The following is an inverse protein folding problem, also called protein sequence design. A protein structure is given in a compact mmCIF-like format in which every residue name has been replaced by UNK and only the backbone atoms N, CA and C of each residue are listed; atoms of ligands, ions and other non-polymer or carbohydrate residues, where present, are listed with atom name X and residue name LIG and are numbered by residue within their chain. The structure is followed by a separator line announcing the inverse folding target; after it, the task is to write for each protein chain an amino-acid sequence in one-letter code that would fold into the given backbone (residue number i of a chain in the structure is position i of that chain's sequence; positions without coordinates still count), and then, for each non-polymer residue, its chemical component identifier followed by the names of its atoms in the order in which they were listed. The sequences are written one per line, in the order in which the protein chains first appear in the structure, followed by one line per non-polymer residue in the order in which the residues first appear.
data_IF_808741596028
#
_entry.id   IF_808741596028
#
_cell.length_a   1.000
_cell.length_b   1.000
_cell.length_c   1.000
_cell.angle_alpha   90.00
_cell.angle_beta   90.00
_cell.angle_gamma   90.00
#
_symmetry.space_group_name_H-M   'P 1'
#
loop_
_entity.id
_entity.type
_entity.pdbx_description
1 polymer ?
#
# COMPACT_ATOMS: atom_id res chain seq x y z
N UNK A 1 1.04 7.08 17.18
CA UNK A 1 2.36 6.97 16.33
C UNK A 1 2.53 5.52 15.51
N UNK A 2 2.27 4.88 15.83
CA UNK A 2 2.87 3.42 15.29
C UNK A 2 2.40 2.88 14.42
N UNK A 3 0.41 3.52 13.48
CA UNK A 3 -0.25 3.13 13.02
C UNK A 3 0.40 3.83 11.48
N UNK A 4 0.48 4.47 11.45
CA UNK A 4 0.91 5.96 10.56
C UNK A 4 2.08 5.33 10.10
N UNK A 5 3.09 5.34 10.91
CA UNK A 5 4.77 4.60 10.67
C UNK A 5 4.46 2.94 10.06
N UNK A 6 3.73 1.77 10.64
CA UNK A 6 3.71 0.96 10.09
C UNK A 6 2.76 0.80 8.92
N UNK A 7 1.82 1.79 8.28
CA UNK A 7 1.56 2.02 6.75
C UNK A 7 2.51 2.17 6.39
N UNK A 8 3.63 3.22 6.27
CA UNK A 8 4.30 3.74 5.53
C UNK A 8 5.60 3.00 5.22
N UNK A 9 6.12 1.81 6.35
CA UNK A 9 7.12 0.95 6.54
C UNK A 9 6.43 -0.51 5.60
N UNK A 10 5.10 -0.43 5.60
CA UNK A 10 4.34 -1.66 5.27
C UNK A 10 4.77 -1.04 3.19
N UNK A 11 4.10 0.22 2.43
CA UNK A 11 4.14 0.84 1.46
C UNK A 11 5.65 0.42 0.90
N UNK A 12 6.62 1.07 2.17
CA UNK A 12 8.41 1.11 1.76
C UNK A 12 8.72 -0.77 1.27
N UNK A 13 8.05 -1.41 2.24
CA UNK A 13 8.77 -2.48 2.20
C UNK A 13 7.54 -3.64 0.89
N UNK A 14 6.44 -2.75 0.57
CA UNK A 14 5.74 -3.50 -0.69
C UNK A 14 6.62 -2.90 -2.00
N UNK A 15 7.09 -1.39 -2.39
CA UNK A 15 8.01 -0.97 -3.30
C UNK A 15 9.15 -2.06 -3.02
N UNK A 16 9.87 -2.25 -1.91
CA UNK A 16 11.29 -3.12 -1.82
C UNK A 16 10.75 -4.54 -2.96
N UNK A 17 9.70 -5.04 -2.40
CA UNK A 17 9.62 -6.73 -2.88
C UNK A 17 8.80 -6.00 -4.72
N UNK A 18 8.61 -5.32 -5.43
CA UNK A 18 8.52 -4.89 -6.51
C UNK A 18 9.87 -4.36 -7.29
N UNK A 19 10.72 -3.84 -6.67
CA UNK A 19 11.60 -3.87 -6.83
C UNK A 19 12.81 -5.06 -6.93
N UNK A 20 13.06 -6.05 -6.43
CA UNK A 20 13.24 -7.28 -6.09
C UNK A 20 12.77 -8.17 -6.98
N UNK A 21 11.36 -8.13 -7.13
CA UNK A 21 10.85 -8.97 -8.00
C UNK A 21 11.48 -9.84 -9.20
N UNK A 22 12.25 -8.98 -10.44
CA UNK A 22 12.83 -9.70 -11.05
C UNK A 22 14.19 -10.56 -10.84
N UNK A 23 14.81 -9.68 -9.74
CA UNK A 23 15.93 -10.89 -9.34
C UNK A 23 15.66 -12.54 -8.85
N UNK A 24 14.42 -11.78 -7.90
CA UNK A 24 13.66 -12.64 -6.88
C UNK A 24 13.68 -14.10 -8.09
N UNK A 25 12.48 -13.67 -9.32
CA UNK A 25 12.14 -14.46 -10.44
C UNK A 25 13.00 -15.76 -10.65
N UNK A 26 14.72 -15.11 -10.79
CA UNK A 26 15.63 -16.02 -10.89
C UNK A 26 15.34 -17.75 -9.63
N UNK A 27 14.74 -17.56 -8.54
CA UNK A 27 14.95 -18.58 -7.55
C UNK A 27 13.53 -18.66 -6.76
N UNK A 28 12.73 -20.13 -6.63
CA UNK A 28 11.35 -20.06 -6.63
C UNK A 28 11.49 -19.78 -5.02
N UNK A 29 12.53 -20.30 -4.14
CA UNK A 29 12.50 -19.82 -2.82
C UNK A 29 12.78 -18.65 -2.46
N UNK A 30 13.84 -17.85 -3.33
CA UNK A 30 13.62 -16.13 -3.30
C UNK A 30 12.21 -15.46 -3.27
N UNK A 31 11.87 -16.33 -4.67
CA UNK A 31 10.20 -15.59 -4.95
C UNK A 31 9.21 -15.72 -3.80
N UNK A 32 9.16 -17.23 -3.54
CA UNK A 32 8.10 -17.69 -2.36
C UNK A 32 8.66 -16.43 -0.69
N UNK A 33 9.63 -16.23 -0.65
CA UNK A 33 10.05 -15.87 0.72
C UNK A 33 10.03 -14.01 0.16
N UNK A 34 9.94 -13.42 -0.79
CA UNK A 34 9.28 -12.36 -1.52
C UNK A 34 7.67 -12.52 -1.38
N UNK A 35 7.26 -13.54 -1.83
CA UNK A 35 5.42 -13.61 -1.58
C UNK A 35 4.93 -13.27 -0.14
N UNK A 36 5.79 -14.02 0.23
CA UNK A 36 5.28 -13.92 2.35
C UNK A 36 5.72 -12.38 2.26
N UNK A 37 6.35 -11.50 2.40
CA UNK A 37 6.78 -9.74 2.45
C UNK A 37 5.57 -9.24 2.11
N UNK A 38 5.28 -9.62 0.82
CA UNK A 38 4.61 -8.93 -0.22
C UNK A 38 3.27 -9.19 0.43
N UNK A 39 2.70 -10.22 0.84
CA UNK A 39 1.37 -10.51 1.32
C UNK A 39 1.26 -9.69 2.45
N UNK A 40 2.15 -9.81 3.28
CA UNK A 40 2.30 -9.28 4.97
C UNK A 40 1.99 -7.28 4.50
N UNK A 41 2.89 -7.12 3.74
CA UNK A 41 2.82 -5.33 3.21
C UNK A 41 1.25 -5.41 2.88
N UNK A 42 0.64 -5.58 2.02
CA UNK A 42 -0.37 -5.63 1.67
C UNK A 42 -1.58 -5.62 2.43
N UNK A 43 -1.37 -6.48 3.52
CA UNK A 43 -2.36 -6.87 4.18
C UNK A 43 -2.64 -5.14 5.68
N UNK A 44 -1.26 -5.22 5.52
CA UNK A 44 -1.10 -3.68 6.84
C UNK A 44 -1.50 -2.57 6.23
N UNK A 45 -1.02 -2.49 4.64
CA UNK A 45 -2.09 -1.17 3.80
C UNK A 45 -2.98 -1.17 4.16
N UNK A 46 -3.68 -2.44 3.63
CA UNK A 46 -5.27 -2.17 3.81
C UNK A 46 -5.92 -2.47 4.83
N UNK A 47 -5.40 -3.02 6.11
CA UNK A 47 -6.54 -2.86 7.23
C UNK A 47 -5.83 -1.39 7.85
N UNK A 48 -4.33 -0.76 7.87
CA UNK A 48 -4.03 0.36 8.29
C UNK A 48 -4.73 1.76 7.87
N UNK A 49 -4.84 1.51 6.26
CA UNK A 49 -6.19 2.67 6.01
C UNK A 49 -7.28 2.48 6.55
N UNK A 50 -7.89 1.26 6.55
CA UNK A 50 -8.87 1.13 6.57
C UNK A 50 -9.48 1.57 7.84
N UNK A 51 -8.38 1.22 8.87
CA UNK A 51 -8.88 1.65 10.65
C UNK A 51 -8.82 3.60 10.57
N UNK A 52 -7.63 3.90 9.82
CA UNK A 52 -8.02 5.90 9.95
C UNK A 52 -9.12 5.87 8.93
N UNK A 53 -9.60 5.08 7.96
CA UNK A 53 -11.27 5.85 7.54
C UNK A 53 -12.02 5.59 8.46
N UNK A 54 -12.68 4.93 9.49
CA UNK A 54 -13.17 4.60 10.37
C UNK A 54 -12.75 5.67 11.11
N UNK A 55 -11.38 6.03 11.98
CA UNK A 55 -11.42 7.19 12.79
C UNK A 55 -11.70 8.50 12.48
N UNK A 56 -11.16 8.74 10.66
CA UNK A 56 -11.68 9.83 9.95
C UNK A 56 -13.20 10.30 10.25
N UNK A 57 -13.96 9.29 9.81
CA UNK A 57 -15.42 9.34 9.71
C UNK A 57 -16.29 8.32 10.27
N UNK A 58 -16.36 8.53 11.84
CA UNK A 58 -17.08 7.79 12.86
C UNK A 58 -18.35 7.97 12.45
N UNK A 59 -18.81 9.47 12.15
CA UNK A 59 -20.04 9.83 12.41
C UNK A 59 -20.78 9.36 11.16
N UNK A 60 -19.83 8.41 9.62
CA UNK A 60 -20.69 8.44 8.51
C UNK A 60 -19.54 6.94 7.98
N UNK A 61 -19.97 6.18 9.40
CA UNK A 61 -18.82 4.96 8.79
C UNK A 61 -19.34 4.28 7.55
N UNK A 62 -20.56 4.09 7.52
CA UNK A 62 -21.43 3.37 6.15
C UNK A 62 -20.69 3.55 4.87
N UNK A 63 -20.67 5.01 5.13
CA UNK A 63 -20.86 5.70 3.91
C UNK A 63 -19.01 6.03 3.40
N UNK A 64 -18.44 6.44 4.68
CA UNK A 64 -16.93 6.06 4.07
C UNK A 64 -16.33 4.82 3.97
N UNK A 65 -17.07 3.71 4.38
CA UNK A 65 -15.81 2.24 4.39
C UNK A 65 -16.62 2.28 2.75
N UNK A 66 -17.95 2.40 2.15
CA UNK A 66 -18.06 2.07 1.09
C UNK A 66 -17.98 3.22 -0.12
N UNK A 67 -17.12 3.97 0.02
CA UNK A 67 -16.02 4.49 -0.58
C UNK A 67 -14.85 4.37 -0.67
N UNK A 68 -14.35 4.04 0.61
CA UNK A 68 -13.02 3.10 0.61
C UNK A 68 -12.87 2.00 -0.23
N UNK A 69 -13.99 1.26 -0.23
CA UNK A 69 -14.09 0.01 -0.82
C UNK A 69 -14.16 0.19 -2.35
N UNK A 70 -15.36 1.41 -2.67
CA UNK A 70 -15.18 1.62 -3.82
C UNK A 70 -14.07 1.95 -4.80
N UNK A 71 -12.93 2.70 -4.03
CA UNK A 71 -11.76 3.34 -4.77
C UNK A 71 -10.74 2.15 -4.49
N UNK A 72 -10.93 1.16 -3.86
CA UNK A 72 -10.07 -0.25 -3.51
C UNK A 72 -10.11 -0.44 -5.01
N UNK A 73 -11.49 -1.12 -5.06
CA UNK A 73 -11.87 -1.65 -6.70
C UNK A 73 -11.58 -1.19 -7.52
N UNK A 74 -11.62 0.38 -7.80
CA UNK A 74 -10.87 1.14 -8.99
C UNK A 74 -9.20 0.60 -8.95
N UNK A 75 -8.38 0.93 -7.91
CA UNK A 75 -7.61 0.47 -7.82
C UNK A 75 -6.73 -1.22 -8.73
N UNK A 76 -7.82 -2.00 -8.00
CA UNK A 76 -7.35 -3.27 -8.31
C UNK A 76 -8.02 -3.69 -10.16
N UNK A 77 -8.94 -2.88 -10.50
CA UNK A 77 -9.27 -2.43 -11.83
C UNK A 77 -7.83 -2.29 -12.78
N UNK A 78 -7.48 -1.13 -12.23
CA UNK A 78 -6.64 -0.01 -12.63
C UNK A 78 -5.03 -0.74 -12.60
N UNK A 79 -4.73 -1.62 -11.44
CA UNK A 79 -3.76 -2.34 -11.60
C UNK A 79 -3.71 -3.50 -12.33
N UNK A 80 -4.79 -4.21 -12.69
CA UNK A 80 -5.10 -5.61 -13.82
C UNK A 80 -4.95 -4.60 -15.27
N UNK A 81 -5.39 -3.46 -15.38
CA UNK A 81 -5.44 -2.97 -16.87
C UNK A 81 -4.03 -2.44 -17.41
N UNK A 82 -3.07 -1.90 -16.49
CA UNK A 82 -1.88 -1.69 -16.18
C UNK A 82 -1.11 -2.84 -16.50
N UNK A 83 -1.35 -3.71 -16.28
CA UNK A 83 -0.45 -5.11 -15.50
C UNK A 83 -0.82 -6.19 -17.17
N UNK A 84 -1.97 -6.00 -17.65
CA UNK A 84 -2.48 -6.56 -18.66
C UNK A 84 -1.61 -5.83 -19.53
N UNK A 85 -1.62 -4.09 -19.95
CA UNK A 85 -0.46 -3.55 -21.04
C UNK A 85 0.72 -3.76 -21.17
N UNK A 86 1.43 -3.85 -19.85
CA UNK A 86 2.83 -3.80 -19.60
C UNK A 86 2.92 -5.50 -20.19
N UNK A 87 2.09 -6.27 -19.38
CA UNK A 87 2.42 -8.04 -20.41
C UNK A 87 2.59 -8.03 -21.85
N UNK A 88 1.69 -7.06 -22.47
CA UNK A 88 1.22 -6.98 -24.03
C UNK A 88 2.29 -6.25 -24.35
N UNK A 89 2.40 -5.00 -24.12
CA UNK A 89 3.65 -4.07 -25.18
C UNK A 89 4.97 -4.21 -24.50
N UNK A 90 5.27 -4.33 -23.35
CA UNK A 90 6.49 -4.34 -23.10
C UNK A 90 7.18 -5.80 -22.86
N UNK A 91 7.16 -6.09 -21.61
CA UNK A 91 7.34 -7.71 -21.09
C UNK A 91 7.22 -7.76 -19.70
N UNK A 92 6.56 -9.22 -18.98
CA UNK A 92 5.89 -10.13 -17.60
C UNK A 92 7.29 -9.23 -16.91
N UNK A 93 8.78 -9.36 -17.22
CA UNK A 93 9.88 -8.84 -16.06
C UNK A 93 9.62 -7.58 -16.52
N UNK A 94 9.23 -6.60 -17.10
CA UNK A 94 8.71 -5.35 -16.44
C UNK A 94 7.76 -5.34 -15.76
N UNK A 95 6.56 -5.74 -14.94
CA UNK A 95 5.67 -5.62 -14.19
C UNK A 95 6.22 -5.27 -12.94
N UNK A 96 6.75 -5.33 -11.93
CA UNK A 96 7.68 -5.38 -10.92
C UNK A 96 8.16 -3.98 -10.46
N UNK A 97 8.90 -3.32 -12.31
CA UNK A 97 9.51 -2.09 -12.39
C UNK A 97 8.25 -1.09 -12.47
N UNK A 98 7.10 -1.27 -13.09
CA UNK A 98 6.37 -0.19 -13.78
C UNK A 98 5.27 -0.33 -12.45
N UNK A 99 5.09 -1.29 -11.38
CA UNK A 99 4.01 -1.33 -10.49
C UNK A 99 4.64 -0.44 -9.26
N UNK A 100 5.92 -0.67 -9.40
CA UNK A 100 7.02 0.17 -8.12
C UNK A 100 7.25 1.87 -8.33
N UNK A 101 6.54 2.56 -9.89
CA UNK A 101 6.29 3.54 -9.69
C UNK A 101 4.77 4.19 -9.09
N UNK A 102 4.41 3.42 -9.19
CA UNK A 102 3.05 4.23 -8.21
C UNK A 102 3.02 3.79 -6.78
N UNK A 103 3.74 2.73 -6.55
CA UNK A 103 4.57 2.98 -5.04
C UNK A 103 4.98 3.62 -4.66
N UNK A 104 5.99 4.12 -5.15
CA UNK A 104 6.90 5.31 -4.89
C UNK A 104 5.62 6.65 -4.67
N UNK A 105 5.39 6.57 -5.61
CA UNK A 105 3.84 7.72 -5.53
C UNK A 105 3.36 8.02 -3.98
N UNK A 106 2.83 6.85 -3.74
CA UNK A 106 1.67 6.59 -2.69
C UNK A 106 2.51 6.50 -1.50
N UNK A 107 4.17 5.91 -1.63
CA UNK A 107 4.94 6.02 -0.65
C UNK A 107 5.73 7.91 0.41
N UNK A 108 6.14 8.41 -1.04
CA UNK A 108 6.00 9.78 -1.23
C UNK A 108 4.75 10.70 -0.35
N UNK A 109 3.25 10.18 -1.19
CA UNK A 109 2.69 11.04 -0.75
C UNK A 109 1.81 10.36 0.92
N UNK A 110 2.53 9.13 0.89
CA UNK A 110 1.62 8.39 2.57
C UNK A 110 3.00 9.58 3.28
N UNK A 111 3.96 9.88 2.97
CA UNK A 111 4.85 10.30 4.34
C UNK A 111 4.98 11.73 4.23
N UNK A 112 4.28 12.22 3.09
CA UNK A 112 3.69 13.83 3.12
C UNK A 112 2.23 13.69 4.26
N UNK A 113 1.51 13.39 3.76
CA UNK A 113 -0.15 13.62 4.18
C UNK A 113 -0.17 12.85 6.14
N UNK A 114 0.69 12.29 6.44
CA UNK A 114 0.86 11.41 7.60
C UNK A 114 1.88 12.47 8.54
N UNK A 115 2.79 13.73 7.79
CA UNK A 115 3.99 14.62 8.19
C UNK A 115 2.92 15.52 8.21
N UNK A 116 1.53 15.74 7.33
CA UNK A 116 1.07 16.87 7.65
C UNK A 116 -0.68 17.12 8.06
N UNK A 117 -1.10 15.98 8.50
CA UNK A 117 -1.84 16.04 9.18
C UNK A 117 -2.35 14.69 9.95
N UNK A 118 -1.50 14.97 11.41
CA UNK A 118 -1.54 13.99 12.01
C UNK A 118 -3.07 13.47 12.26
N UNK A 119 -3.17 12.35 12.80
CA UNK A 119 -4.47 11.44 12.81
C UNK A 119 -4.90 11.62 14.45
N UNK A 120 -6.35 11.84 15.00
CA UNK A 120 -6.53 12.33 16.39
C UNK A 120 -5.96 10.97 17.13
N UNK A 121 -5.69 10.04 16.43
CA UNK A 121 -5.36 8.36 17.13
C UNK A 121 -3.74 8.63 17.78
N UNK A 122 -3.19 9.80 16.88
CA UNK A 122 -1.94 10.19 16.99
C UNK A 122 -1.64 10.99 17.99
N UNK A 123 -2.73 11.99 18.50
CA UNK A 123 -2.84 13.11 19.55
C UNK A 123 -3.62 12.87 20.60
N UNK A 124 -4.35 11.66 20.73
CA UNK A 124 -4.59 10.96 22.23
C UNK A 124 -3.60 10.26 23.12
N UNK A 125 -2.76 10.17 22.24
CA UNK A 125 -1.32 9.68 22.64
C UNK A 125 -0.66 10.03 23.01
N UNK A 126 -0.19 11.34 22.47
CA UNK A 126 0.70 12.44 22.76
C UNK A 126 0.58 12.89 24.11
N UNK A 127 -0.96 13.09 24.37
CA UNK A 127 -1.15 13.59 25.72
C UNK A 127 -1.26 13.04 27.11
N UNK A 128 -0.74 11.21 26.54
CA UNK A 128 -0.36 10.16 27.70
C UNK A 128 0.85 10.15 28.10
N UNK A 129 1.96 10.68 27.41
CA UNK A 129 3.38 11.03 27.35
C UNK A 129 4.13 11.97 27.92
#
# INVERSE_FOLDING_TARGET
QHASGLITTAIGLLLICLLLLLPASRNANQLMLLSVFWGIAIMVIGLGMQVKVLALASDATDVAMSLFSGIFNIGIGAGALVGSQVSTQLSMSAIGYVGAVPALVALVWAVMIFRRWPTPLDEQQAHHS
#
